data_IF_563175666343
#
_entry.id   IF_563175666343
#
_cell.length_a   1.000
_cell.length_b   1.000
_cell.length_c   1.000
_cell.angle_alpha   90.00
_cell.angle_beta   90.00
_cell.angle_gamma   90.00
#
_symmetry.space_group_name_H-M   'P 1'
#
loop_
_entity.id
_entity.type
_entity.pdbx_description
1 polymer ?
#
# COMPACT_ATOMS: atom_id res chain seq x y z
N UNK A 1 0.97 26.98 15.70
CA UNK A 1 0.94 27.26 15.04
C UNK A 1 0.92 26.70 14.69
N UNK A 2 0.98 26.30 14.52
CA UNK A 2 1.48 25.91 14.01
C UNK A 2 1.73 25.01 13.53
N UNK A 3 2.00 24.82 12.98
CA UNK A 3 2.20 24.21 12.18
C UNK A 3 2.95 23.63 11.97
N UNK A 4 3.22 23.47 11.85
CA UNK A 4 3.25 23.45 11.11
C UNK A 4 3.97 22.65 10.57
N UNK A 5 4.08 21.73 10.30
CA UNK A 5 4.37 20.90 9.96
C UNK A 5 4.65 20.54 8.98
N UNK A 6 4.22 20.55 8.34
CA UNK A 6 4.77 20.18 7.96
C UNK A 6 5.15 19.91 6.72
N UNK A 7 5.30 19.91 6.40
CA UNK A 7 5.88 19.34 5.37
C UNK A 7 6.33 18.00 5.07
N UNK A 8 7.01 17.81 5.54
CA UNK A 8 7.71 16.03 5.48
C UNK A 8 6.62 15.35 5.36
N UNK A 9 5.34 15.56 5.49
CA UNK A 9 4.19 14.99 5.56
C UNK A 9 4.06 14.19 4.58
N UNK A 10 4.44 14.35 3.02
CA UNK A 10 4.27 13.63 2.19
C UNK A 10 5.39 12.19 2.10
N UNK A 11 6.17 12.63 2.80
CA UNK A 11 7.30 11.79 2.99
C UNK A 11 7.22 10.32 4.15
N UNK A 12 6.05 10.37 4.39
CA UNK A 12 5.66 9.88 5.50
C UNK A 12 5.11 8.55 5.26
N UNK A 13 5.31 7.45 5.32
CA UNK A 13 4.64 6.60 4.78
C UNK A 13 4.71 5.19 5.79
N UNK A 14 3.76 4.61 6.30
CA UNK A 14 3.52 3.35 7.62
C UNK A 14 3.29 2.39 6.52
N UNK A 15 2.86 1.10 7.32
CA UNK A 15 2.79 -0.28 7.26
C UNK A 15 0.90 -0.03 7.24
N UNK A 16 0.66 -1.09 5.78
CA UNK A 16 -0.85 -0.90 6.06
C UNK A 16 -1.51 -1.57 6.75
N UNK A 17 -0.77 -2.62 7.78
CA UNK A 17 -1.17 -3.33 8.65
C UNK A 17 -0.55 -3.39 9.85
N UNK A 18 -1.20 -3.79 11.03
CA UNK A 18 -0.12 -3.28 12.15
C UNK A 18 -1.04 -4.75 13.48
N UNK A 19 0.20 -5.28 13.91
CA UNK A 19 1.33 -4.58 13.95
C UNK A 19 2.35 -4.91 13.48
N UNK A 20 3.70 -4.53 12.66
CA UNK A 20 4.86 -4.39 11.77
C UNK A 20 4.20 -5.71 11.25
N UNK A 21 4.10 -6.47 9.98
CA UNK A 21 3.93 -7.65 9.37
C UNK A 21 5.26 -8.23 9.24
N UNK A 22 5.26 -9.62 9.03
CA UNK A 22 5.92 -10.22 8.12
C UNK A 22 5.65 -10.35 6.48
N UNK A 23 7.07 -9.74 5.84
CA UNK A 23 7.06 -10.14 4.31
C UNK A 23 6.86 -11.38 4.02
N UNK A 24 5.95 -11.99 3.08
CA UNK A 24 5.79 -13.03 2.92
C UNK A 24 6.42 -13.62 1.71
N UNK A 25 6.77 -12.57 0.66
CA UNK A 25 7.07 -12.19 -0.50
C UNK A 25 7.33 -10.92 -0.76
N UNK A 26 8.99 -10.64 -1.49
CA UNK A 26 9.60 -9.73 -1.60
C UNK A 26 9.09 -8.96 -2.98
N UNK A 27 9.04 -7.22 -3.05
CA UNK A 27 9.19 -6.67 -4.55
C UNK A 27 10.29 -7.68 -5.70
N UNK A 28 9.59 -7.60 -7.08
CA UNK A 28 10.44 -8.72 -7.68
C UNK A 28 10.30 -8.06 -9.06
N UNK A 29 11.16 -6.84 -9.67
CA UNK A 29 10.21 -6.35 -10.42
C UNK A 29 10.69 -6.61 -11.66
N UNK A 30 9.63 -7.02 -12.76
CA UNK A 30 10.18 -7.67 -13.80
C UNK A 30 10.87 -7.17 -15.02
N UNK A 31 11.73 -7.63 -15.58
CA UNK A 31 12.66 -6.58 -15.99
C UNK A 31 11.75 -6.45 -17.75
N UNK A 32 10.92 -7.41 -18.03
CA UNK A 32 10.44 -7.14 -19.40
C UNK A 32 8.99 -6.64 -18.74
N UNK A 33 8.15 -6.51 -19.40
CA UNK A 33 6.56 -5.75 -19.24
C UNK A 33 6.03 -7.08 -19.00
N UNK A 34 6.13 -8.23 -20.34
CA UNK A 34 5.36 -9.22 -20.16
C UNK A 34 6.07 -10.56 -19.36
N UNK A 35 6.83 -9.97 -18.30
CA UNK A 35 7.70 -10.83 -17.65
C UNK A 35 6.81 -11.38 -16.32
N UNK A 36 7.21 -12.47 -15.39
CA UNK A 36 6.53 -12.64 -14.09
C UNK A 36 7.53 -11.80 -12.99
N UNK A 37 6.96 -11.08 -12.26
CA UNK A 37 7.63 -10.51 -11.28
C UNK A 37 6.65 -10.28 -9.98
N UNK A 38 7.06 -9.68 -9.07
CA UNK A 38 6.03 -8.82 -8.03
C UNK A 38 5.78 -8.00 -7.92
N UNK A 39 5.02 -7.23 -8.18
CA UNK A 39 4.55 -5.99 -8.18
C UNK A 39 4.15 -5.17 -7.42
N UNK A 40 4.73 -5.56 -6.36
CA UNK A 40 4.72 -5.60 -4.59
C UNK A 40 5.21 -6.49 -3.80
N UNK A 41 4.66 -6.37 -2.41
CA UNK A 41 4.87 -7.49 -1.37
C UNK A 41 3.37 -7.74 -1.31
N UNK A 42 3.89 -8.93 -0.66
CA UNK A 42 2.86 -9.85 0.37
C UNK A 42 3.22 -9.46 1.72
N UNK A 43 2.12 -9.27 2.87
CA UNK A 43 2.40 -8.85 4.02
C UNK A 43 1.79 -10.37 4.64
N UNK A 44 2.06 -10.79 5.87
CA UNK A 44 0.91 -11.55 6.18
C UNK A 44 0.07 -10.59 7.23
N UNK A 45 -0.98 -11.44 7.74
CA UNK A 45 -2.27 -11.17 8.40
C UNK A 45 -3.27 -12.76 8.56
N UNK A 46 -3.77 -11.55 8.88
CA UNK A 46 -5.39 -12.73 9.28
C UNK A 46 -6.60 -11.82 8.86
N UNK A 47 -7.65 -12.86 8.56
CA UNK A 47 -9.03 -12.61 8.04
C UNK A 47 -9.31 -11.66 8.87
N UNK A 48 -10.41 -10.52 8.20
CA UNK A 48 -10.90 -9.27 8.93
C UNK A 48 -9.70 -8.32 9.36
N UNK A 49 -8.87 -8.57 9.47
CA UNK A 49 -7.45 -7.39 10.14
C UNK A 49 -7.90 -5.99 9.14
N UNK A 50 -8.10 -4.98 10.07
CA UNK A 50 -7.97 -3.28 9.67
C UNK A 50 -6.89 -3.18 8.44
N UNK A 51 -7.17 -2.93 7.37
CA UNK A 51 -6.25 -2.11 6.70
C UNK A 51 -6.13 -1.15 6.56
N UNK A 52 -5.02 -0.06 6.66
CA UNK A 52 -4.96 1.25 7.02
C UNK A 52 -4.07 1.90 5.64
N UNK A 53 -4.28 3.17 5.52
CA UNK A 53 -3.74 3.80 4.31
C UNK A 53 -2.30 4.33 5.41
N UNK A 54 -1.59 3.67 3.88
CA UNK A 54 -0.35 3.75 4.08
C UNK A 54 0.39 5.16 4.46
N UNK A 55 -0.26 6.13 3.59
CA UNK A 55 -0.17 7.47 3.54
C UNK A 55 -1.19 8.28 3.63
N UNK A 56 -1.55 9.45 3.50
CA UNK A 56 -2.06 10.23 3.30
C UNK A 56 -2.51 10.56 1.68
N UNK A 57 -3.93 10.91 1.44
CA UNK A 57 -4.34 10.62 0.37
C UNK A 57 -5.54 10.73 -0.21
N UNK A 58 -5.87 10.49 -1.71
CA UNK A 58 -7.34 10.49 -2.08
C UNK A 58 -7.36 9.41 -2.54
N UNK A 59 -8.75 8.27 -2.32
CA UNK A 59 -9.26 6.98 -2.55
C UNK A 59 -9.50 7.14 -4.75
N UNK A 60 -8.53 6.71 -5.21
CA UNK A 60 -9.35 6.59 -6.23
C UNK A 60 -10.23 5.47 -7.00
N UNK A 61 -9.75 4.26 -6.39
CA UNK A 61 -10.62 2.96 -6.31
C UNK A 61 -10.86 2.40 -4.91
N UNK A 62 -12.22 1.80 -5.10
CA UNK A 62 -12.59 1.14 -4.00
C UNK A 62 -13.74 -0.16 -4.65
N UNK A 63 -13.30 -1.22 -4.54
CA UNK A 63 -14.38 -2.05 -5.25
C UNK A 63 -13.36 -3.33 -5.97
N UNK A 64 -14.18 -3.83 -7.03
CA UNK A 64 -13.80 -5.27 -6.95
C UNK A 64 -13.41 -4.92 -9.10
N UNK A 65 -12.12 -5.34 -9.31
CA UNK A 65 -11.26 -5.41 -10.81
C UNK A 65 -10.97 -6.72 -11.23
N UNK A 66 -11.93 -7.06 -12.03
CA UNK A 66 -11.73 -8.53 -12.35
C UNK A 66 -11.83 -9.53 -11.57
N UNK A 67 -12.67 -9.30 -10.29
CA UNK A 67 -12.94 -10.33 -9.48
C UNK A 67 -11.67 -10.59 -8.77
N UNK A 68 -11.14 -8.98 -8.31
CA UNK A 68 -9.81 -9.26 -7.36
C UNK A 68 -10.44 -7.73 -6.63
N UNK A 69 -10.98 -8.08 -5.22
CA UNK A 69 -11.44 -7.02 -4.50
C UNK A 69 -10.11 -5.62 -3.49
N UNK A 70 -10.34 -4.66 -3.86
CA UNK A 70 -9.20 -3.89 -3.67
C UNK A 70 -9.27 -2.21 -3.20
N UNK A 71 -8.51 -1.73 -3.08
CA UNK A 71 -8.41 0.03 -2.70
C UNK A 71 -7.11 0.09 -3.32
N UNK A 72 -7.71 1.55 -4.07
CA UNK A 72 -6.16 1.98 -4.55
C UNK A 72 -6.50 3.46 -4.11
N UNK A 73 -4.86 4.21 -3.50
CA UNK A 73 -5.40 5.40 -2.86
C UNK A 73 -3.70 6.39 -3.67
N UNK A 74 -4.42 7.52 -4.53
CA UNK A 74 -3.99 8.68 -4.88
C UNK A 74 -2.65 9.12 -4.32
N UNK A 75 -1.34 9.57 -3.89
CA UNK A 75 -1.09 10.33 -3.10
C UNK A 75 -0.45 11.65 -3.77
N UNK A 76 0.45 12.55 -2.99
CA UNK A 76 1.01 13.92 -3.71
C UNK A 76 2.22 13.40 -4.58
N UNK A 77 2.16 14.18 -5.76
CA UNK A 77 3.08 13.71 -6.61
C UNK A 77 2.87 12.29 -7.72
N UNK A 78 1.66 11.98 -7.50
CA UNK A 78 1.34 10.50 -8.69
C UNK A 78 1.45 9.57 -8.34
N UNK A 79 2.03 9.22 -6.52
CA UNK A 79 2.18 7.90 -6.30
C UNK A 79 0.66 7.75 -6.10
N UNK A 80 0.62 6.11 -6.19
CA UNK A 80 -0.62 5.13 -5.93
C UNK A 80 0.08 3.95 -5.44
N UNK A 81 -0.80 3.84 -4.41
CA UNK A 81 -0.39 2.28 -3.42
C UNK A 81 -1.60 1.75 -3.41
N UNK A 82 -1.79 0.27 -3.59
CA UNK A 82 -2.84 -0.64 -4.03
C UNK A 82 -2.76 -1.43 -2.59
N UNK A 83 -3.98 -2.30 -2.39
CA UNK A 83 -3.83 -2.68 -0.86
C UNK A 83 -5.22 -3.67 -1.59
N UNK A 84 -4.57 -5.22 -1.76
CA UNK A 84 -5.20 -6.47 -2.11
C UNK A 84 -5.29 -7.81 -1.79
N UNK A 85 -5.96 -8.73 -1.24
CA UNK A 85 -7.46 -8.75 -1.17
C UNK A 85 -8.03 -7.56 -0.03
N UNK A 86 -9.35 -6.65 -0.48
CA UNK A 86 -9.57 -5.80 0.99
C UNK A 86 -11.02 -5.64 0.75
N UNK A 87 -11.82 -5.73 1.25
CA UNK A 87 -13.03 -5.65 1.54
C UNK A 87 -13.26 -4.33 1.56
N UNK A 88 -13.65 -3.30 0.83
CA UNK A 88 -13.55 -1.70 1.21
C UNK A 88 -14.21 -1.04 1.92
N UNK A 89 -13.89 -0.52 3.10
CA UNK A 89 -14.91 0.61 3.98
C UNK A 89 -14.85 2.09 3.29
N UNK A 90 -13.95 2.34 2.36
CA UNK A 90 -13.89 3.63 1.76
C UNK A 90 -14.55 3.62 0.41
N UNK A 91 -14.73 4.77 -0.38
CA UNK A 91 -15.00 5.05 -1.51
C UNK A 91 -14.67 5.83 -2.36
N UNK A 92 -14.62 6.16 -3.88
CA UNK A 92 -13.30 7.30 -4.70
C UNK A 92 -13.62 7.92 -4.49
N UNK A 93 -12.49 9.07 -4.35
CA UNK A 93 -12.92 10.17 -3.71
C UNK A 93 -13.05 10.64 -2.60
N UNK A 94 -12.91 9.65 -1.56
CA UNK A 94 -12.33 10.21 0.01
C UNK A 94 -11.40 10.37 0.17
N UNK A 95 -11.23 11.78 0.63
CA UNK A 95 -9.72 11.87 1.29
C UNK A 95 -9.67 11.18 2.38
N UNK A 96 -8.82 10.11 2.69
CA UNK A 96 -7.90 9.87 3.84
C UNK A 96 -6.54 10.11 4.18
N UNK A 97 -6.50 9.85 5.60
CA UNK A 97 -5.12 10.40 6.57
C UNK A 97 -4.65 8.87 6.56
N UNK A 98 -2.95 9.54 6.85
CA UNK A 98 -1.97 7.91 7.07
C UNK A 98 -2.76 7.23 7.91
N UNK A 99 -2.33 6.07 7.94
CA UNK A 99 -2.95 5.46 9.17
C UNK A 99 -4.95 5.53 9.03
N UNK A 100 -5.97 5.48 8.16
CA UNK A 100 -7.12 5.67 8.15
C UNK A 100 -7.65 4.68 7.83
N UNK A 101 -8.33 4.50 8.09
CA UNK A 101 -9.05 2.37 8.12
C UNK A 101 -9.55 2.67 6.28
N UNK A 102 -9.02 1.74 5.39
CA UNK A 102 -9.79 1.70 4.26
C UNK A 102 -10.13 0.52 3.89
N UNK A 103 -10.48 -0.69 4.77
CA UNK A 103 -10.90 -1.76 4.58
C UNK A 103 -10.28 -3.01 5.26
N UNK A 104 -11.15 -4.56 5.09
CA UNK A 104 -10.49 -5.56 5.85
C UNK A 104 -10.13 -6.66 4.71
N UNK A 105 -8.84 -7.13 5.73
CA UNK A 105 -8.16 -8.10 4.96
C UNK A 105 -9.18 -9.23 4.79
N UNK A 106 -8.86 -9.17 3.45
CA UNK A 106 -9.59 -10.77 2.87
C UNK A 106 -9.10 -12.44 3.19
N UNK A 107 -9.41 -13.38 2.76
CA UNK A 107 -8.69 -14.70 3.05
C UNK A 107 -7.55 -14.76 1.67
N UNK A 108 -6.08 -15.32 1.61
CA UNK A 108 -5.39 -14.69 1.50
C UNK A 108 -5.12 -15.64 0.02
N UNK A 109 -4.16 -15.54 -0.69
CA UNK A 109 -4.96 -16.33 -2.13
C UNK A 109 -3.37 -17.67 -2.20
N UNK A 110 -3.48 -18.14 -3.19
CA UNK A 110 -2.46 -19.09 -3.43
C UNK A 110 -1.35 -19.03 -2.95
N UNK A 111 -0.36 -19.41 -2.58
CA UNK A 111 1.07 -19.34 -1.64
C UNK A 111 1.02 -18.20 -1.12
N UNK A 112 0.13 -17.85 -0.34
CA UNK A 112 0.55 -17.02 1.05
C UNK A 112 0.46 -17.63 2.23
N UNK A 113 1.40 -17.88 2.90
CA UNK A 113 1.93 -18.91 4.56
C UNK A 113 1.28 -18.29 5.22
N UNK A 114 0.47 -17.61 5.14
CA UNK A 114 -0.17 -16.87 6.33
C UNK A 114 -1.76 -17.51 6.17
N UNK A 115 -2.55 -16.91 7.14
CA UNK A 115 -4.14 -16.95 6.90
C UNK A 115 -4.34 -16.25 6.06
N UNK A 116 -4.05 -15.00 6.20
CA UNK A 116 -3.76 -13.89 4.95
C UNK A 116 -3.16 -12.97 4.55
N UNK A 117 -2.99 -12.86 3.42
CA UNK A 117 -1.56 -12.16 2.65
C UNK A 117 -2.35 -10.63 1.90
N UNK A 118 -1.75 -9.48 2.88
CA UNK A 118 -1.95 -8.41 1.76
C UNK A 118 -1.35 -8.26 0.81
N UNK A 119 -1.48 -7.36 -0.74
CA UNK A 119 -0.66 -7.85 -1.67
C UNK A 119 -0.45 -5.89 -1.70
N UNK A 120 0.52 -5.50 -0.88
CA UNK A 120 0.41 -4.19 -1.56
C UNK A 120 1.71 -3.63 -2.37
N UNK A 121 1.01 -2.50 -2.98
CA UNK A 121 1.50 -2.57 -4.21
C UNK A 121 2.12 -0.43 -4.35
N UNK A 122 3.19 -0.05 -4.58
CA UNK A 122 3.70 1.00 -5.45
C UNK A 122 3.57 1.41 -6.94
N UNK A 123 2.97 2.75 -7.37
CA UNK A 123 3.19 2.79 -8.74
C UNK A 123 3.30 4.31 -8.93
N UNK A 124 3.97 4.64 -10.42
CA UNK A 124 3.69 5.62 -10.69
C UNK A 124 3.27 5.79 -12.07
N UNK A 125 3.02 6.85 -12.71
CA UNK A 125 2.28 6.98 -13.99
C UNK A 125 1.01 6.31 -14.55
N UNK A 126 1.04 6.38 -15.55
CA UNK A 126 -0.54 6.06 -15.90
C UNK A 126 -0.63 4.13 -15.94
N UNK A 127 -2.05 3.84 -16.54
CA UNK A 127 -1.95 2.62 -15.67
C UNK A 127 -1.31 1.67 -17.22
N UNK A 128 -1.31 2.56 -18.28
CA UNK A 128 -0.56 2.01 -19.78
C UNK A 128 0.47 1.98 -19.19
N UNK A 129 1.47 2.68 -18.45
CA UNK A 129 3.06 2.73 -18.54
C UNK A 129 3.15 3.44 -17.14
N UNK A 130 2.82 2.39 -16.24
CA UNK A 130 3.16 2.47 -15.17
C UNK A 130 4.82 1.86 -14.60
N UNK A 131 5.32 2.72 -13.21
CA UNK A 131 6.63 2.36 -12.95
C UNK A 131 6.19 1.67 -11.66
N UNK A 132 5.92 0.73 -11.77
CA UNK A 132 5.82 -0.08 -9.87
C UNK A 132 7.44 -0.32 -8.85
N UNK A 133 6.69 -0.15 -7.96
CA UNK A 133 8.07 0.42 -7.01
C UNK A 133 7.85 -0.68 -6.03
N UNK A 134 8.97 -0.34 -5.15
CA UNK A 134 9.19 -1.40 -4.05
C UNK A 134 8.54 -0.48 -2.71
N UNK A 135 7.00 -1.06 -2.55
CA UNK A 135 6.82 -0.34 -1.06
C UNK A 135 7.55 -0.24 -0.10
N UNK A 136 8.09 -1.35 0.20
CA UNK A 136 8.84 -0.81 1.75
C UNK A 136 9.88 0.48 1.51
N UNK A 137 10.22 0.69 0.36
CA UNK A 137 11.24 2.03 0.25
C UNK A 137 10.14 2.96 0.47
N UNK A 138 8.87 3.22 0.62
CA UNK A 138 8.35 4.25 1.11
C UNK A 138 8.53 4.71 2.75
N UNK A 139 8.88 3.24 3.14
CA UNK A 139 8.99 3.42 5.06
C UNK A 139 10.54 3.54 5.03
N UNK A 140 11.53 3.30 4.24
CA UNK A 140 12.88 3.45 4.43
C UNK A 140 13.27 5.01 4.80
N UNK A 141 12.13 6.30 4.15
CA UNK A 141 12.86 7.45 4.25
C UNK A 141 12.33 7.92 5.63
N UNK A 142 11.48 7.01 6.74
CA UNK A 142 11.51 7.77 7.67
C UNK A 142 12.49 7.75 8.73
N UNK A 143 13.33 6.29 9.20
CA UNK A 143 13.97 5.82 9.89
C UNK A 143 15.49 6.99 9.57
N UNK A 144 16.06 7.50 8.07
CA UNK A 144 17.18 7.86 8.61
C UNK A 144 17.50 8.78 9.09
N UNK A 145 16.12 10.27 9.37
CA UNK A 145 16.81 10.59 9.97
C UNK A 145 17.34 10.67 11.62
N UNK A 146 16.47 9.61 12.17
CA UNK A 146 16.64 9.86 13.11
C UNK A 146 18.10 9.18 13.78
N UNK A 147 18.55 9.51 13.04
CA UNK A 147 19.86 9.02 13.13
C UNK A 147 20.47 9.24 13.77
N UNK A 148 21.17 10.49 14.16
CA UNK A 148 21.78 10.92 14.59
C UNK A 148 22.33 10.90 15.59
N UNK A 149 22.18 10.63 16.23
CA UNK A 149 23.30 10.82 16.80
C UNK A 149 23.34 10.98 17.42
#
# INVERSE_FOLDING_TARGET
MAATAPADTGDRFGWPLQPRPAVTRQFDKPQERWNRGHRGVDLAGVIDQQVIAAGPGIVVFAGSLAGRPLVSIEHEGGLRTTYEPVTPLVRPGQRVAEGALVGTLMRGHPGCAAPACLHWGALRGPASAAHYLDPLALLASTPLRLKPL
#
